data_IF_566274275492
#
_entry.id   IF_566274275492
#
_cell.length_a   1.000
_cell.length_b   1.000
_cell.length_c   1.000
_cell.angle_alpha   90.00
_cell.angle_beta   90.00
_cell.angle_gamma   90.00
#
_symmetry.space_group_name_H-M   'P 1'
#
loop_
_entity.id
_entity.type
_entity.pdbx_description
1 polymer ?
#
# COMPACT_ATOMS: atom_id res chain seq x y z
N UNK A 1 7.62 1.92 14.06
CA UNK A 1 8.01 0.13 14.02
C UNK A 1 6.39 0.27 13.29
N UNK A 2 6.71 0.50 12.07
CA UNK A 2 5.74 -0.03 11.21
C UNK A 2 5.26 -1.33 10.72
N UNK A 3 4.24 -1.83 11.28
CA UNK A 3 4.21 -3.68 10.74
C UNK A 3 3.56 -3.52 9.90
N UNK A 4 4.29 -4.99 8.73
CA UNK A 4 4.25 -4.98 7.83
C UNK A 4 2.46 -5.04 6.91
N UNK A 5 1.90 -5.55 8.27
CA UNK A 5 0.30 -5.14 7.55
C UNK A 5 -0.19 -3.84 7.50
N UNK A 6 0.61 -2.65 7.46
CA UNK A 6 -0.18 -1.29 7.06
C UNK A 6 0.38 -1.04 5.94
N UNK A 7 0.97 -2.01 5.01
CA UNK A 7 1.98 -1.97 3.49
C UNK A 7 0.68 -1.64 2.91
N UNK A 8 0.51 -0.75 1.33
CA UNK A 8 -0.62 -1.27 0.70
C UNK A 8 0.05 -1.36 -0.47
N UNK A 9 -0.29 -1.98 -1.76
CA UNK A 9 -0.21 -1.98 -3.04
C UNK A 9 -1.32 -1.54 -3.98
N UNK A 10 -1.04 -0.89 -5.06
CA UNK A 10 -1.98 -0.32 -5.41
C UNK A 10 -2.26 -1.96 -6.60
N UNK A 11 -3.22 -2.77 -7.17
CA UNK A 11 -3.64 -3.58 -7.75
C UNK A 11 -3.66 -3.43 -9.30
N UNK A 12 -3.61 -2.01 -10.00
CA UNK A 12 -3.33 -1.55 -11.30
C UNK A 12 -2.73 -2.25 -12.06
N UNK A 13 -2.83 -2.59 -12.99
CA UNK A 13 -1.93 -3.48 -13.63
C UNK A 13 -0.79 -2.91 -14.73
N UNK A 14 -1.02 -1.14 -14.74
CA UNK A 14 -0.26 -0.47 -15.14
C UNK A 14 0.53 0.45 -14.22
N UNK A 15 0.48 -0.49 -11.97
CA UNK A 15 1.13 0.46 -10.97
C UNK A 15 2.29 -0.39 -10.40
N UNK A 16 1.31 -1.01 -9.76
CA UNK A 16 2.27 -1.96 -8.99
C UNK A 16 2.47 -1.01 -7.95
N UNK A 17 2.26 0.03 -7.36
CA UNK A 17 3.34 1.11 -6.25
C UNK A 17 2.80 0.66 -4.82
N UNK A 18 3.52 0.47 -4.00
CA UNK A 18 3.71 0.35 -2.41
C UNK A 18 3.47 1.70 -1.88
N UNK A 19 2.95 1.44 -1.18
CA UNK A 19 2.40 2.90 0.09
C UNK A 19 3.08 2.02 1.19
N UNK A 20 3.53 3.11 1.60
CA UNK A 20 4.38 2.32 2.83
C UNK A 20 4.13 3.73 4.12
N UNK A 21 3.19 3.23 4.71
CA UNK A 21 3.06 4.34 6.49
C UNK A 21 4.41 4.79 7.02
N UNK A 22 5.25 4.15 7.72
CA UNK A 22 6.51 4.62 7.97
C UNK A 22 7.30 5.93 7.13
N UNK A 23 7.08 5.49 6.25
CA UNK A 23 7.97 6.56 4.79
C UNK A 23 6.76 7.44 4.77
N UNK A 24 5.45 7.51 4.35
CA UNK A 24 4.84 8.50 4.42
C UNK A 24 4.48 8.37 2.61
N UNK A 25 4.06 9.06 2.21
CA UNK A 25 4.23 9.57 0.49
C UNK A 25 4.00 10.65 0.00
N UNK A 26 5.40 11.89 0.11
CA UNK A 26 5.32 12.82 -0.11
C UNK A 26 5.15 13.25 -1.67
N UNK A 27 4.77 12.33 -2.34
CA UNK A 27 4.02 12.60 -4.10
C UNK A 27 2.61 12.79 -4.08
N UNK A 28 2.09 12.10 -3.18
CA UNK A 28 0.27 11.96 -2.71
C UNK A 28 0.48 13.01 -1.78
N UNK A 29 1.26 14.02 -1.10
CA UNK A 29 1.21 14.86 0.41
C UNK A 29 1.04 14.33 1.78
N UNK A 30 1.27 13.25 1.97
CA UNK A 30 0.94 12.85 2.81
C UNK A 30 2.25 12.22 4.00
N UNK A 31 2.04 12.92 5.05
CA UNK A 31 3.02 12.97 6.09
C UNK A 31 3.44 11.45 6.72
N UNK A 32 4.88 11.37 6.71
CA UNK A 32 5.20 9.79 7.19
C UNK A 32 4.36 9.26 8.49
N UNK A 33 4.20 8.46 9.19
CA UNK A 33 3.51 8.21 10.16
C UNK A 33 1.85 8.03 9.71
N UNK A 34 0.85 8.22 8.81
CA UNK A 34 -0.37 8.40 7.95
C UNK A 34 -0.66 6.70 7.74
N UNK A 35 -1.08 6.45 8.42
CA UNK A 35 -2.22 4.37 8.04
C UNK A 35 -2.46 4.62 6.97
N UNK A 36 -2.78 3.93 5.83
CA UNK A 36 -3.42 3.72 4.85
C UNK A 36 -5.12 4.19 4.68
N UNK A 37 -5.61 3.62 6.41
CA UNK A 37 -6.56 3.69 6.57
C UNK A 37 -7.26 5.44 6.56
N UNK A 38 -6.23 5.94 7.12
CA UNK A 38 -6.59 7.66 7.81
C UNK A 38 -5.93 8.37 6.41
N UNK A 39 -5.90 7.85 5.25
CA UNK A 39 -5.71 8.36 3.84
C UNK A 39 -7.10 9.32 3.74
N UNK A 40 -7.22 10.63 2.76
CA UNK A 40 -8.41 11.17 2.83
C UNK A 40 -8.59 10.33 1.85
N UNK A 41 -10.04 10.85 1.69
CA UNK A 41 -11.29 10.09 0.25
C UNK A 41 -10.25 10.53 -0.98
N UNK A 42 -9.88 11.66 -1.28
CA UNK A 42 -9.18 12.46 -2.13
C UNK A 42 -7.60 11.90 -3.03
N UNK A 43 -7.19 10.97 -1.50
CA UNK A 43 -5.60 10.78 -1.83
C UNK A 43 -6.11 9.59 -3.13
N UNK A 44 -4.93 9.81 -3.84
CA UNK A 44 -5.09 9.01 -5.03
C UNK A 44 -3.75 8.83 -5.36
N UNK A 45 -3.49 7.29 -6.39
CA UNK A 45 -2.19 6.67 -6.15
C UNK A 45 -1.61 7.94 -7.12
N UNK A 46 -0.07 8.41 -6.92
CA UNK A 46 0.76 9.38 -7.40
C UNK A 46 1.33 8.29 -9.13
N UNK A 47 1.23 7.60 -8.91
CA UNK A 47 1.32 6.70 -10.31
C UNK A 47 0.08 6.73 -11.02
N UNK A 48 -0.28 6.05 -10.75
CA UNK A 48 -1.80 5.63 -11.56
C UNK A 48 -3.17 6.27 -11.34
N UNK A 49 -2.92 7.18 -10.94
CA UNK A 49 -4.19 7.82 -10.29
C UNK A 49 -5.56 7.37 -9.46
N UNK A 50 -5.09 6.13 -9.80
CA UNK A 50 -6.81 5.44 -9.17
C UNK A 50 -6.64 5.87 -7.54
N UNK A 51 -8.07 5.78 -7.39
CA UNK A 51 -8.36 5.80 -5.62
C UNK A 51 -7.80 4.91 -4.80
N UNK A 52 -7.91 5.10 -3.18
CA UNK A 52 -7.75 3.68 -2.63
C UNK A 52 -8.54 2.54 -3.07
N UNK A 53 -9.47 2.23 -3.51
CA UNK A 53 -10.25 1.08 -3.37
C UNK A 53 -9.74 0.14 -4.69
N UNK A 54 -8.59 0.57 -5.37
CA UNK A 54 -7.82 -0.63 -6.22
C UNK A 54 -6.37 -0.85 -5.37
N UNK A 55 -6.28 -0.71 -3.84
CA UNK A 55 -5.30 -1.24 -3.15
C UNK A 55 -5.41 -2.20 -2.38
N UNK A 56 -4.54 -3.24 -2.18
CA UNK A 56 -4.36 -4.24 -1.00
C UNK A 56 -4.02 -4.37 0.06
N UNK A 57 -3.48 -4.92 1.06
CA UNK A 57 -2.73 -4.90 2.06
C UNK A 57 -1.77 -5.82 1.80
N UNK A 58 -0.18 -5.21 2.17
CA UNK A 58 0.74 -6.21 1.22
C UNK A 58 1.02 -7.44 2.40
N UNK A 59 0.84 -7.54 3.90
CA UNK A 59 0.87 -8.41 4.48
C UNK A 59 -0.12 -8.66 5.64
N UNK A 60 -0.37 -9.75 5.89
CA UNK A 60 -1.64 -10.30 6.54
C UNK A 60 -1.68 -11.85 6.29
N UNK A 61 -2.70 -12.25 6.73
CA UNK A 61 -3.16 -14.00 6.64
C UNK A 61 -3.42 -14.35 5.20
N UNK A 62 -3.54 -13.13 4.49
CA UNK A 62 -3.92 -13.19 2.66
C UNK A 62 -2.87 -12.67 1.73
N UNK A 63 -1.71 -12.60 2.32
CA UNK A 63 -0.32 -12.04 1.09
C UNK A 63 0.06 -12.93 1.23
N UNK A 64 0.10 -14.24 0.32
CA UNK A 64 0.83 -14.79 -0.97
C UNK A 64 1.93 -15.60 -0.27
N UNK A 65 2.64 -15.90 1.17
CA UNK A 65 3.66 -16.33 1.70
C UNK A 65 3.16 -16.95 2.64
N UNK A 66 2.64 -18.35 2.26
CA UNK A 66 3.15 -19.54 2.85
C UNK A 66 3.01 -20.36 2.25
N UNK A 67 3.72 -20.60 1.10
CA UNK A 67 3.88 -21.97 0.13
C UNK A 67 5.54 -21.32 -0.20
N UNK A 68 6.34 -21.33 0.53
CA UNK A 68 8.20 -21.56 0.13
C UNK A 68 8.08 -22.89 -0.60
N UNK A 69 8.80 -22.28 -1.53
CA UNK A 69 9.78 -23.52 -2.47
C UNK A 69 10.46 -24.81 -1.88
N UNK A 70 10.07 -26.32 -1.53
CA UNK A 70 10.66 -26.83 -1.52
C UNK A 70 11.30 -26.80 -3.26
N UNK A 71 12.48 -27.43 -3.01
CA UNK A 71 13.48 -27.58 -4.56
C UNK A 71 12.53 -28.63 -5.46
#
# INVERSE_FOLDING_TARGET
MAEPEQMYQCQTVNCGYIYDPDRGDKKGKVPPGVQFADLPEDWKCPICRAGKKCFRPLAGPGSTKAEGCPA
#
